data_IF_339772881219
#
_entry.id   IF_339772881219
#
_cell.length_a   1.000
_cell.length_b   1.000
_cell.length_c   1.000
_cell.angle_alpha   90.00
_cell.angle_beta   90.00
_cell.angle_gamma   90.00
#
_symmetry.space_group_name_H-M   'P 1'
#
loop_
_entity.id
_entity.type
_entity.pdbx_description
1 polymer ?
#
# COMPACT_ATOMS: atom_id res chain seq x y z
N UNK A 1 -21.39 -8.50 -4.67
CA UNK A 1 -20.14 -8.94 -5.10
C UNK A 1 -20.55 -9.90 -6.06
N UNK A 2 -19.90 -10.75 -6.30
CA UNK A 2 -19.97 -11.58 -7.43
C UNK A 2 -21.44 -12.91 -7.13
N UNK A 3 -21.85 -13.16 -8.46
CA UNK A 3 -22.94 -14.16 -8.10
C UNK A 3 -22.24 -15.83 -7.88
N UNK A 4 -22.91 -16.23 -7.00
CA UNK A 4 -22.29 -17.69 -6.27
C UNK A 4 -20.93 -17.31 -5.78
N UNK A 5 -20.49 -16.00 -5.13
CA UNK A 5 -19.20 -15.75 -4.63
C UNK A 5 -18.84 -16.53 -3.48
N UNK A 6 -19.39 -17.14 -2.57
CA UNK A 6 -19.32 -17.87 -1.98
C UNK A 6 -18.78 -19.08 -2.20
N UNK A 7 -19.95 -19.63 -2.94
CA UNK A 7 -19.38 -21.23 -4.05
C UNK A 7 -17.89 -21.54 -4.20
N UNK A 8 -17.65 -20.08 -5.38
CA UNK A 8 -16.51 -19.82 -5.54
C UNK A 8 -15.18 -19.96 -4.96
N UNK A 9 -15.41 -19.07 -4.01
CA UNK A 9 -14.38 -18.88 -2.51
C UNK A 9 -14.03 -20.50 -1.97
N UNK A 10 -15.09 -21.12 -2.04
CA UNK A 10 -14.58 -22.54 -1.20
C UNK A 10 -14.35 -23.40 -1.83
N UNK A 11 -15.12 -23.42 -3.07
CA UNK A 11 -14.36 -24.48 -4.19
C UNK A 11 -12.50 -24.25 -4.45
N UNK A 12 -11.94 -23.51 -4.35
CA UNK A 12 -10.86 -22.71 -4.26
C UNK A 12 -9.74 -22.53 -2.48
N UNK A 13 -10.30 -23.07 -1.57
CA UNK A 13 -9.82 -23.14 -0.33
C UNK A 13 -9.37 -24.37 -0.04
N UNK A 14 -8.18 -24.91 -0.31
CA UNK A 14 -7.47 -25.77 0.03
C UNK A 14 -7.54 -25.48 2.17
N UNK A 15 -6.82 -26.65 2.83
CA UNK A 15 -7.29 -26.20 4.05
C UNK A 15 -6.07 -25.49 4.61
N UNK A 16 -4.93 -25.44 4.21
CA UNK A 16 -3.74 -24.71 4.50
C UNK A 16 -3.90 -22.84 4.02
N UNK A 17 -5.16 -22.84 3.16
CA UNK A 17 -4.97 -21.53 2.49
C UNK A 17 -6.00 -20.55 3.33
N UNK A 18 -5.43 -19.12 2.77
CA UNK A 18 -5.96 -17.99 3.10
C UNK A 18 -6.30 -17.12 2.14
N UNK A 19 -7.93 -17.44 1.75
CA UNK A 19 -7.94 -16.96 0.64
C UNK A 19 -9.02 -15.50 0.41
N UNK A 20 -8.24 -14.50 -0.32
CA UNK A 20 -9.14 -13.23 -0.65
C UNK A 20 -9.61 -13.38 -1.91
N UNK A 21 -11.22 -12.87 -2.39
CA UNK A 21 -11.08 -12.49 -3.58
C UNK A 21 -10.65 -11.50 -4.33
N UNK A 22 -10.45 -11.22 -5.63
CA UNK A 22 -10.37 -9.84 -6.52
C UNK A 22 -11.32 -9.07 -6.24
N UNK A 23 -10.44 -7.64 -5.57
CA UNK A 23 -11.44 -6.66 -4.88
C UNK A 23 -11.39 -5.40 -6.22
N UNK A 24 -13.13 -5.11 -5.86
CA UNK A 24 -13.29 -3.94 -6.98
C UNK A 24 -13.67 -2.56 -5.91
N UNK A 25 -13.39 -1.37 -6.43
CA UNK A 25 -14.20 0.15 -5.85
C UNK A 25 -15.72 -0.03 -6.14
N UNK A 26 -16.55 -0.28 -4.91
CA UNK A 26 -17.76 0.06 -4.59
C UNK A 26 -18.28 1.88 -4.80
N UNK A 27 -19.19 1.62 -6.34
CA UNK A 27 -19.87 3.05 -5.85
C UNK A 27 -21.04 3.23 -5.45
N UNK A 28 -20.98 3.43 -4.48
CA UNK A 28 -22.54 3.42 -3.71
C UNK A 28 -23.68 4.16 -3.81
N UNK A 29 -23.28 6.21 -4.29
CA UNK A 29 -23.86 6.82 -4.84
C UNK A 29 -23.64 8.05 -5.42
N UNK A 30 -24.59 8.57 -5.78
CA UNK A 30 -23.98 10.13 -6.89
C UNK A 30 -24.82 11.22 -5.88
N UNK A 31 -24.05 12.17 -5.60
CA UNK A 31 -24.98 13.85 -5.19
C UNK A 31 -25.43 14.16 -6.61
N UNK A 32 -26.93 14.25 -6.95
CA UNK A 32 -27.71 14.79 -7.96
C UNK A 32 -28.03 16.65 -7.69
N UNK A 33 -27.95 17.43 -8.08
CA UNK A 33 -28.11 18.93 -7.94
C UNK A 33 -29.63 18.66 -8.69
N UNK A 34 -29.82 19.92 -8.21
CA UNK A 34 -31.28 20.21 -9.29
C UNK A 34 -31.35 20.76 -10.77
N UNK A 35 -30.53 20.64 -11.33
CA UNK A 35 -30.11 21.34 -12.65
C UNK A 35 -30.11 19.33 -13.55
N UNK A 36 -29.61 18.75 -12.87
CA UNK A 36 -29.43 17.40 -12.76
C UNK A 36 -27.97 16.41 -13.17
N UNK A 37 -27.27 17.52 -12.48
CA UNK A 37 -26.12 17.37 -12.53
C UNK A 37 -25.27 16.50 -11.26
N UNK A 38 -24.23 14.98 -11.56
CA UNK A 38 -23.70 14.47 -10.56
C UNK A 38 -22.75 14.37 -10.14
N UNK A 39 -22.62 14.13 -8.90
CA UNK A 39 -21.17 14.52 -8.40
C UNK A 39 -20.84 12.88 -7.91
N UNK A 40 -19.80 11.97 -7.96
CA UNK A 40 -19.64 11.25 -7.21
C UNK A 40 -19.57 11.38 -5.80
N UNK A 41 -19.65 9.41 -5.40
CA UNK A 41 -19.92 10.07 -4.10
C UNK A 41 -18.70 10.58 -2.73
N UNK A 42 -19.13 10.86 -2.17
CA UNK A 42 -17.92 11.59 -0.94
C UNK A 42 -18.56 12.77 0.09
N UNK A 43 -17.60 13.95 0.56
CA UNK A 43 -18.41 14.69 1.31
C UNK A 43 -19.70 15.39 0.56
N UNK A 44 -20.62 15.92 1.45
CA UNK A 44 -21.82 16.82 0.68
C UNK A 44 -21.16 17.87 -0.36
N UNK A 45 -21.49 18.18 -1.40
CA UNK A 45 -20.82 19.45 -2.20
C UNK A 45 -21.26 20.94 -1.74
N UNK A 46 -20.55 21.48 -1.58
CA UNK A 46 -20.59 22.71 -1.32
C UNK A 46 -21.21 23.67 -2.27
N UNK A 47 -20.81 23.65 -3.48
CA UNK A 47 -21.31 24.22 -5.10
C UNK A 47 -21.43 23.11 -6.08
N UNK A 48 -22.13 23.37 -7.05
CA UNK A 48 -22.34 21.94 -8.03
C UNK A 48 -21.39 22.96 -8.96
N UNK A 49 -21.27 22.02 -9.56
CA UNK A 49 -19.97 22.69 -11.40
C UNK A 49 -20.67 23.02 -12.24
N UNK A 50 -21.72 22.93 -12.62
CA UNK A 50 -22.68 23.23 -13.82
C UNK A 50 -23.43 24.69 -13.30
N UNK A 51 -23.69 24.75 -12.18
CA UNK A 51 -24.88 25.70 -11.75
C UNK A 51 -24.68 26.57 -10.59
N UNK A 52 -25.36 27.63 -10.52
CA UNK A 52 -25.32 28.55 -9.37
C UNK A 52 -25.79 27.97 -7.80
N UNK A 53 -26.04 26.42 -8.29
CA UNK A 53 -26.48 25.75 -6.89
C UNK A 53 -25.79 25.51 -5.71
N UNK A 54 -25.97 25.86 -4.45
CA UNK A 54 -25.31 25.28 -3.13
C UNK A 54 -26.08 24.63 -2.54
N UNK A 55 -26.82 24.70 -2.66
CA UNK A 55 -28.16 23.80 -1.58
C UNK A 55 -28.64 22.37 -2.20
N UNK A 56 -29.26 21.94 -1.58
CA UNK A 56 -30.22 20.67 -1.84
C UNK A 56 -30.07 19.96 -3.01
N UNK A 57 -28.65 18.98 -2.69
CA UNK A 57 -28.27 18.04 -3.45
C UNK A 57 -28.50 16.91 -2.76
N UNK A 58 -29.36 15.75 -3.90
CA UNK A 58 -30.05 14.70 -3.54
C UNK A 58 -29.31 13.70 -3.91
N UNK A 59 -29.31 12.49 -2.61
CA UNK A 59 -28.54 11.26 -2.49
C UNK A 59 -29.17 10.21 -3.49
N UNK A 60 -28.51 10.39 -5.03
CA UNK A 60 -28.68 9.09 -5.97
C UNK A 60 -28.10 7.85 -5.56
N UNK A 61 -28.89 7.06 -5.17
CA UNK A 61 -27.97 5.45 -5.17
C UNK A 61 -28.00 4.95 -6.44
N UNK A 62 -26.88 4.17 -6.47
CA UNK A 62 -26.20 3.78 -7.13
C UNK A 62 -25.56 2.43 -7.70
N UNK A 63 -25.16 1.92 -6.32
CA UNK A 63 -25.05 0.46 -6.06
C UNK A 63 -23.82 -0.33 -6.90
N UNK A 64 -23.43 0.03 -7.83
CA UNK A 64 -22.47 -0.71 -8.66
C UNK A 64 -20.93 -0.72 -8.49
N UNK A 65 -19.89 -1.84 -8.66
CA UNK A 65 -19.04 -2.19 -9.22
C UNK A 65 -17.93 -1.35 -9.93
N UNK A 66 -17.13 -0.52 -9.71
CA UNK A 66 -16.11 0.34 -10.77
C UNK A 66 -14.79 -0.60 -11.56
N UNK A 67 -15.16 -1.37 -12.50
CA UNK A 67 -14.68 -2.47 -13.22
C UNK A 67 -13.27 -2.28 -13.27
N UNK A 68 -12.97 -1.10 -13.38
CA UNK A 68 -11.54 -0.53 -13.76
C UNK A 68 -10.66 0.13 -12.73
N UNK A 69 -11.30 -0.02 -11.67
CA UNK A 69 -10.64 -0.04 -9.75
C UNK A 69 -10.51 -1.43 -9.38
N UNK A 70 -9.95 -2.11 -9.60
CA UNK A 70 -9.30 -3.63 -9.47
C UNK A 70 -8.16 -3.70 -8.38
N UNK A 71 -7.97 -4.79 -7.13
CA UNK A 71 -7.20 -4.62 -6.68
C UNK A 71 -6.96 -6.13 -6.66
N UNK A 72 -6.06 -6.90 -6.75
CA UNK A 72 -5.62 -7.87 -7.22
C UNK A 72 -4.72 -8.39 -5.95
N UNK A 73 -3.32 -7.82 -6.16
CA UNK A 73 -2.21 -7.66 -5.66
C UNK A 73 -1.54 -6.18 -4.31
N UNK A 74 -1.34 -6.70 -3.16
CA UNK A 74 -0.59 -5.92 -2.28
C UNK A 74 0.50 -6.58 -1.93
N UNK A 75 1.19 -5.71 -0.93
CA UNK A 75 2.60 -6.13 -0.06
C UNK A 75 1.69 -4.80 1.19
N UNK A 76 3.39 -5.47 1.90
CA UNK A 76 3.81 -4.57 3.07
C UNK A 76 4.54 -3.89 2.62
N UNK A 77 5.55 -2.75 3.23
CA UNK A 77 7.14 -2.44 3.19
C UNK A 77 7.71 -2.50 4.62
N UNK A 78 8.80 -2.53 4.57
CA UNK A 78 9.42 -2.41 5.93
C UNK A 78 9.06 -2.02 7.15
N UNK A 79 8.23 -0.80 6.88
CA UNK A 79 7.09 -0.24 8.12
C UNK A 79 6.32 -1.24 8.50
N UNK A 80 5.53 -2.47 8.20
CA UNK A 80 4.73 -3.34 8.02
C UNK A 80 3.49 -2.24 7.91
N UNK A 81 3.62 -1.55 6.79
CA UNK A 81 2.46 -1.02 6.17
C UNK A 81 2.14 -1.52 4.99
N UNK A 82 1.08 -1.22 4.65
CA UNK A 82 0.39 -2.01 3.73
C UNK A 82 0.39 -1.16 2.40
N UNK A 83 0.47 -1.63 1.06
CA UNK A 83 0.87 -0.68 0.11
C UNK A 83 0.22 -1.59 -1.04
N UNK A 84 -0.80 -1.00 -2.06
CA UNK A 84 -1.02 -1.66 -3.28
C UNK A 84 0.04 -1.66 -4.55
N UNK A 85 0.33 -3.29 -5.25
CA UNK A 85 1.16 -3.88 -5.85
C UNK A 85 0.74 -4.02 -7.04
N UNK A 86 -0.03 -3.06 -7.77
CA UNK A 86 -0.32 -3.24 -9.25
C UNK A 86 0.39 -4.20 -10.62
N UNK A 87 1.81 -3.65 -10.45
CA UNK A 87 3.35 -4.00 -10.74
C UNK A 87 3.41 -5.48 -10.25
N UNK A 88 2.92 -5.99 -9.09
CA UNK A 88 3.45 -7.44 -9.20
C UNK A 88 2.39 -8.56 -10.47
N UNK A 89 0.79 -8.10 -10.62
CA UNK A 89 0.15 -8.74 -11.40
C UNK A 89 0.53 -8.79 -13.30
N UNK A 90 1.89 -8.01 -12.97
CA UNK A 90 2.14 -7.91 -14.74
C UNK A 90 3.19 -9.50 -14.82
N UNK A 91 3.70 -9.91 -13.90
CA UNK A 91 4.88 -11.19 -13.34
C UNK A 91 3.95 -12.57 -14.03
N UNK A 92 5.24 -13.37 -14.54
CA UNK A 92 4.41 -14.43 -14.93
C UNK A 92 3.44 -15.07 -13.72
N UNK A 93 3.85 -15.68 -12.70
CA UNK A 93 3.44 -16.42 -11.31
C UNK A 93 2.44 -15.68 -11.03
N UNK A 94 2.38 -14.32 -11.24
CA UNK A 94 0.72 -13.94 -11.25
C UNK A 94 -0.67 -13.83 -12.12
N UNK A 95 -0.36 -14.43 -13.09
CA UNK A 95 -1.30 -14.52 -14.60
C UNK A 95 -2.03 -15.82 -14.07
N UNK A 96 -1.78 -16.35 -13.09
CA UNK A 96 -3.21 -18.01 -13.26
C UNK A 96 -4.58 -17.33 -12.18
N UNK A 97 -5.46 -17.81 -11.73
CA UNK A 97 -6.67 -17.16 -11.79
C UNK A 97 -6.67 -17.26 -10.06
N UNK A 98 -5.82 -18.60 -9.28
CA UNK A 98 -5.42 -18.08 -8.07
C UNK A 98 -4.14 -18.19 -7.94
N UNK A 99 -3.49 -17.05 -7.46
CA UNK A 99 -2.37 -16.89 -7.31
C UNK A 99 -1.65 -16.20 -6.05
N UNK A 100 -0.76 -16.58 -5.41
CA UNK A 100 -0.10 -15.90 -4.43
C UNK A 100 -0.15 -14.58 -4.21
N UNK A 101 -0.11 -13.78 -2.89
CA UNK A 101 -0.25 -12.19 -2.86
C UNK A 101 0.51 -11.90 -1.47
N UNK A 102 0.88 -11.43 -0.93
CA UNK A 102 2.12 -10.88 0.00
C UNK A 102 1.34 -10.54 0.93
N UNK A 103 0.35 -9.38 0.97
CA UNK A 103 -1.02 -8.78 1.33
C UNK A 103 -2.10 -8.25 0.61
N UNK A 104 -3.06 -8.18 1.76
CA UNK A 104 -4.54 -7.86 1.21
C UNK A 104 -4.81 -6.41 2.42
N UNK A 105 -5.92 -6.09 1.66
CA UNK A 105 -6.84 -5.11 2.38
C UNK A 105 -7.13 -5.32 3.73
N UNK A 106 -7.46 -6.67 4.48
CA UNK A 106 -8.38 -7.41 4.89
C UNK A 106 -9.88 -6.99 5.55
N UNK A 107 -10.50 -6.51 3.74
CA UNK A 107 -11.77 -6.59 3.81
C UNK A 107 -12.71 -8.03 3.94
N UNK A 108 -12.02 -8.50 3.00
CA UNK A 108 -13.02 -10.13 3.05
C UNK A 108 -11.77 -11.02 2.43
N UNK A 109 -11.74 -12.19 3.30
CA UNK A 109 -11.09 -13.26 3.46
C UNK A 109 -12.12 -14.89 3.58
N UNK A 110 -11.33 -15.74 3.22
CA UNK A 110 -11.71 -16.96 3.46
C UNK A 110 -10.83 -18.06 3.89
N UNK A 111 -11.32 -18.60 4.94
CA UNK A 111 -10.36 -20.05 5.47
C UNK A 111 -10.93 -21.04 6.01
N UNK A 112 -11.05 -22.35 6.28
CA UNK A 112 -11.34 -23.36 7.11
C UNK A 112 -11.38 -22.72 8.30
N UNK A 113 -12.35 -23.02 9.66
CA UNK A 113 -12.63 -22.60 10.55
C UNK A 113 -11.77 -23.37 11.89
N UNK A 114 -11.42 -24.52 11.42
CA UNK A 114 -10.07 -24.59 12.44
C UNK A 114 -8.73 -24.26 12.52
N UNK A 115 -8.34 -24.36 10.64
CA UNK A 115 -7.39 -23.53 10.43
C UNK A 115 -7.35 -22.35 10.88
N UNK A 116 -7.70 -21.11 11.06
CA UNK A 116 -8.32 -20.12 11.67
C UNK A 116 -7.77 -20.07 13.12
N UNK A 117 -8.12 -20.96 13.98
CA UNK A 117 -7.71 -21.28 15.33
C UNK A 117 -6.58 -21.42 15.51
N UNK A 118 -6.20 -22.65 14.71
CA UNK A 118 -4.95 -23.21 14.89
C UNK A 118 -3.64 -22.01 14.64
N UNK A 119 -4.07 -21.05 13.71
CA UNK A 119 -3.17 -19.76 13.82
C UNK A 119 -3.12 -18.56 14.72
N UNK A 120 -4.16 -19.37 16.19
CA UNK A 120 -4.45 -18.23 16.76
C UNK A 120 -5.13 -17.20 16.55
N UNK A 121 -6.20 -17.36 15.96
CA UNK A 121 -7.42 -16.15 15.38
C UNK A 121 -6.43 -15.29 15.24
N UNK A 122 -7.28 -13.83 15.83
CA UNK A 122 -7.14 -12.66 15.14
C UNK A 122 -6.45 -12.37 16.57
N UNK A 123 -4.91 -11.79 16.04
CA UNK A 123 -4.36 -11.52 17.78
C UNK A 123 -4.41 -9.59 18.15
N UNK A 124 -5.07 -9.74 19.38
CA UNK A 124 -5.82 -8.58 20.17
C UNK A 124 -4.53 -8.31 20.41
N UNK A 125 -3.34 -8.45 20.30
CA UNK A 125 -2.47 -7.43 20.49
C UNK A 125 -2.00 -6.21 19.90
N UNK A 126 -2.64 -6.71 18.47
CA UNK A 126 -2.61 -5.39 17.62
C UNK A 126 -3.71 -4.69 17.83
N UNK A 127 -4.80 -4.30 18.85
CA UNK A 127 -6.02 -3.51 19.11
C UNK A 127 -6.59 -3.36 18.06
N UNK A 128 -7.14 -2.27 18.05
CA UNK A 128 -8.22 -1.69 16.51
C UNK A 128 -8.37 -2.20 15.17
N UNK A 129 -6.99 -1.42 14.83
CA UNK A 129 -7.33 -1.10 13.42
C UNK A 129 -5.99 -0.63 12.48
N UNK A 130 -5.99 -1.38 11.43
CA UNK A 130 -4.41 -0.98 10.33
C UNK A 130 -3.64 -2.31 10.29
N UNK A 131 -3.90 -3.47 10.73
CA UNK A 131 -2.83 -4.25 10.72
C UNK A 131 -3.07 -6.01 10.26
N UNK A 132 -4.62 -5.69 10.01
CA UNK A 132 -5.33 -7.20 9.53
C UNK A 132 -4.97 -7.62 8.99
N UNK A 133 -4.26 -7.29 7.31
CA UNK A 133 -4.01 -7.55 6.60
C UNK A 133 -2.76 -7.90 6.24
N UNK A 134 -1.63 -7.45 6.77
CA UNK A 134 -0.44 -8.16 7.22
C UNK A 134 -0.31 -9.19 8.32
N UNK A 135 -0.99 -8.92 9.20
CA UNK A 135 -1.36 -10.27 10.31
C UNK A 135 -1.53 -11.89 9.65
N UNK A 136 -3.00 -11.86 8.77
CA UNK A 136 -3.41 -12.78 8.19
C UNK A 136 -2.13 -13.43 7.18
N UNK A 137 -1.73 -12.59 6.75
CA UNK A 137 -1.30 -12.72 5.28
C UNK A 137 0.63 -13.56 6.04
N UNK A 138 1.30 -12.85 6.92
CA UNK A 138 2.41 -13.65 7.58
C UNK A 138 1.53 -14.92 8.28
N UNK A 139 0.46 -14.67 8.88
CA UNK A 139 0.34 -16.42 9.64
C UNK A 139 0.40 -17.29 8.44
N UNK A 140 -0.54 -17.08 7.57
CA UNK A 140 -0.93 -17.89 6.47
C UNK A 140 0.63 -18.55 5.96
N UNK A 141 1.39 -17.50 5.42
CA UNK A 141 2.48 -17.76 4.38
C UNK A 141 4.02 -18.27 5.93
N UNK A 142 4.14 -17.90 6.75
CA UNK A 142 4.98 -17.95 7.56
C UNK A 142 4.83 -19.31 8.53
N UNK A 143 3.32 -19.66 8.70
CA UNK A 143 2.96 -21.23 9.27
C UNK A 143 3.30 -21.86 7.76
N UNK A 144 3.30 -22.33 6.83
CA UNK A 144 3.92 -22.70 5.76
C UNK A 144 2.34 -23.29 5.04
N UNK A 145 1.49 -22.61 5.06
CA UNK A 145 0.56 -22.39 4.03
C UNK A 145 0.42 -20.98 3.37
N UNK A 146 -0.98 -20.60 2.44
CA UNK A 146 -0.51 -19.67 1.70
C UNK A 146 -1.74 -18.55 1.91
N UNK A 147 -0.84 -17.52 1.42
CA UNK A 147 -2.49 -16.31 0.87
C UNK A 147 -2.34 -16.38 -0.02
N UNK A 148 -3.48 -16.18 -0.98
CA UNK A 148 -3.55 -15.96 -2.49
C UNK A 148 -5.14 -15.52 -2.51
N UNK A 149 -5.08 -14.62 -3.40
CA UNK A 149 -6.29 -14.07 -4.49
C UNK A 149 -7.24 -15.16 -5.36
N UNK A 150 -7.86 -15.18 -5.16
CA UNK A 150 -9.03 -15.92 -6.18
C UNK A 150 -9.58 -14.90 -6.86
N UNK A 151 -9.12 -14.60 -8.45
CA UNK A 151 -9.64 -13.93 -9.40
C UNK A 151 -11.05 -14.44 -10.63
N UNK A 152 -11.24 -15.99 -9.73
CA UNK A 152 -12.62 -16.07 -10.54
C UNK A 152 -14.27 -15.55 -9.90
N UNK A 153 -13.85 -15.01 -8.43
CA UNK A 153 -14.77 -14.37 -7.87
C UNK A 153 -14.25 -12.74 -7.57
N UNK A 154 -15.39 -12.13 -7.05
CA UNK A 154 -15.15 -10.56 -6.64
C UNK A 154 -15.99 -9.98 -5.55
N UNK A 155 -15.15 -9.02 -4.90
CA UNK A 155 -15.95 -8.35 -3.87
C UNK A 155 -15.79 -6.98 -4.10
N UNK A 156 -16.52 -6.10 -3.62
CA UNK A 156 -16.62 -5.04 -3.97
C UNK A 156 -16.78 -3.65 -2.53
N UNK A 157 -15.58 -2.71 -2.52
CA UNK A 157 -15.25 -2.37 -1.36
C UNK A 157 -15.45 -0.76 -1.29
N UNK A 158 -16.46 0.01 -0.21
CA UNK A 158 -16.45 1.67 -0.48
C UNK A 158 -15.30 2.24 -0.09
N UNK A 159 -14.34 2.75 -0.80
CA UNK A 159 -13.18 3.76 -0.13
C UNK A 159 -13.65 4.85 -0.15
N UNK A 160 -13.20 5.64 1.57
CA UNK A 160 -13.43 6.66 1.52
C UNK A 160 -12.25 7.73 1.48
N UNK A 161 -12.26 7.85 0.29
CA UNK A 161 -10.58 8.54 -0.03
C UNK A 161 -10.95 10.07 -0.40
N UNK A 162 -11.70 10.54 -0.67
CA UNK A 162 -11.91 12.09 -0.74
C UNK A 162 -11.69 13.21 0.62
N UNK A 163 -10.90 13.87 0.93
CA UNK A 163 -11.06 14.79 1.40
C UNK A 163 -12.02 15.05 2.90
N UNK A 164 -12.25 15.53 3.24
CA UNK A 164 -13.85 15.80 4.01
C UNK A 164 -14.92 14.07 4.60
N UNK A 165 -14.34 13.09 3.73
CA UNK A 165 -15.45 11.86 3.50
C UNK A 165 -14.32 10.68 4.46
N UNK A 166 -14.32 10.61 5.82
CA UNK A 166 -13.45 9.70 6.34
C UNK A 166 -14.70 8.89 7.45
N UNK A 167 -14.10 8.19 8.21
CA UNK A 167 -14.09 7.65 9.47
C UNK A 167 -15.14 8.96 10.10
N UNK A 168 -16.13 8.99 11.46
CA UNK A 168 -16.55 9.40 11.99
C UNK A 168 -15.68 9.62 13.55
N UNK A 169 -14.80 9.22 13.52
CA UNK A 169 -13.87 8.59 14.74
C UNK A 169 -12.06 8.89 14.60
N UNK A 170 -11.30 9.34 15.70
CA UNK A 170 -10.22 8.81 15.10
C UNK A 170 -9.67 7.91 15.43
N UNK A 171 -8.89 7.37 14.30
CA UNK A 171 -7.86 5.95 14.50
C UNK A 171 -6.77 6.25 15.75
N UNK A 172 -7.11 6.78 16.80
CA UNK A 172 -5.48 6.35 17.88
C UNK A 172 -4.18 5.70 17.95
N UNK A 173 -5.04 4.33 17.58
CA UNK A 173 -4.27 2.79 18.03
C UNK A 173 -3.35 2.59 16.91
N UNK A 174 -3.65 2.75 15.74
CA UNK A 174 -2.68 2.91 14.58
C UNK A 174 -1.22 2.48 14.53
N UNK A 175 -0.56 3.52 14.92
CA UNK A 175 0.83 3.71 15.56
C UNK A 175 1.28 2.24 17.07
N UNK A 176 0.42 2.40 17.58
CA UNK A 176 0.67 1.12 18.47
C UNK A 176 0.49 -0.36 17.81
N UNK A 177 -0.12 -0.41 16.71
CA UNK A 177 -0.43 -1.89 15.90
C UNK A 177 0.64 -1.80 15.03
N UNK A 178 1.37 -0.77 14.79
CA UNK A 178 2.33 -0.99 13.99
C UNK A 178 3.59 -1.11 14.99
N UNK A 179 3.92 -0.71 15.86
CA UNK A 179 5.01 -0.79 16.58
C UNK A 179 4.98 -2.32 16.90
N UNK A 180 3.77 -2.74 17.32
CA UNK A 180 3.96 -4.39 17.84
C UNK A 180 4.19 -4.95 16.73
N UNK A 181 3.16 -4.79 15.16
CA UNK A 181 3.60 -5.82 14.16
C UNK A 181 4.96 -5.77 13.79
N UNK A 182 5.52 -4.88 14.09
CA UNK A 182 7.15 -4.75 13.70
C UNK A 182 7.58 -5.43 14.83
N UNK A 183 7.68 -5.17 15.89
CA UNK A 183 8.27 -6.29 16.99
C UNK A 183 8.04 -7.65 16.35
N UNK A 184 6.87 -8.40 16.24
CA UNK A 184 6.19 -9.32 16.33
C UNK A 184 6.80 -10.17 14.94
N UNK A 185 7.03 -9.21 13.83
CA UNK A 185 7.57 -10.06 12.35
C UNK A 185 8.76 -9.73 12.01
N UNK A 186 8.97 -8.31 12.31
CA UNK A 186 10.08 -8.11 12.06
C UNK A 186 11.50 -9.33 12.61
N UNK A 187 11.41 -9.62 13.81
CA UNK A 187 11.91 -10.22 14.89
C UNK A 187 11.82 -11.92 15.05
N UNK A 188 10.97 -12.44 13.60
CA UNK A 188 10.18 -13.51 13.89
C UNK A 188 10.38 -14.04 15.61
N UNK A 189 9.13 -13.61 16.31
CA UNK A 189 8.72 -13.61 17.37
C UNK A 189 7.40 -14.34 17.25
N UNK A 190 6.37 -14.60 16.42
CA UNK A 190 5.25 -15.29 15.85
C UNK A 190 5.22 -16.75 16.77
N UNK A 191 5.12 -17.31 17.48
CA UNK A 191 5.46 -18.82 17.56
C UNK A 191 4.64 -19.62 16.49
N UNK A 192 3.63 -19.66 15.96
CA UNK A 192 3.17 -20.33 14.64
C UNK A 192 4.18 -20.11 13.39
N UNK A 193 4.91 -19.62 13.43
CA UNK A 193 5.66 -19.68 12.17
C UNK A 193 7.00 -20.63 11.93
N UNK A 194 6.45 -21.57 10.95
CA UNK A 194 7.63 -22.45 10.44
C UNK A 194 9.03 -21.76 9.90
N UNK A 195 8.36 -20.60 9.13
CA UNK A 195 9.57 -19.53 8.03
C UNK A 195 9.74 -18.51 8.99
N UNK A 196 10.89 -17.81 8.92
CA UNK A 196 11.15 -16.45 9.23
C UNK A 196 10.47 -15.34 8.48
N UNK A 197 10.24 -14.70 8.20
CA UNK A 197 10.08 -13.12 7.61
C UNK A 197 11.14 -13.17 6.18
N UNK A 198 11.98 -13.20 6.33
CA UNK A 198 13.27 -13.11 5.05
C UNK A 198 12.86 -14.35 4.11
N UNK A 199 11.76 -15.16 4.47
CA UNK A 199 11.62 -16.21 3.47
C UNK A 199 10.50 -16.27 2.51
N UNK A 200 9.56 -14.78 3.08
CA UNK A 200 8.31 -14.49 2.62
C UNK A 200 9.00 -12.96 1.56
N UNK A 201 9.72 -12.56 1.93
CA UNK A 201 10.52 -11.56 1.07
C UNK A 201 11.10 -12.23 -0.14
N UNK A 202 11.76 -13.33 0.16
CA UNK A 202 12.49 -13.88 -1.00
C UNK A 202 11.46 -14.76 -1.83
N UNK A 203 10.63 -14.95 -1.67
CA UNK A 203 8.97 -15.65 -2.38
C UNK A 203 8.64 -14.35 -3.07
N UNK A 204 8.66 -12.90 -3.07
CA UNK A 204 8.02 -12.21 -3.46
C UNK A 204 9.21 -11.38 -4.27
N UNK A 205 10.47 -11.93 -4.11
CA UNK A 205 11.47 -10.98 -4.55
C UNK A 205 11.42 -10.64 -6.02
N UNK A 206 11.63 -9.40 -6.20
CA UNK A 206 11.94 -8.20 -5.45
C UNK A 206 10.45 -7.56 -5.15
N UNK A 207 10.95 -7.24 -3.85
CA UNK A 207 9.44 -6.75 -3.29
C UNK A 207 10.29 -4.71 -2.73
N UNK A 208 9.41 -4.39 -3.18
CA UNK A 208 9.40 -2.60 -3.39
C UNK A 208 9.32 -1.84 -1.97
N UNK A 209 10.31 -1.26 -1.71
CA UNK A 209 10.47 -1.21 0.01
C UNK A 209 10.89 -1.74 0.80
N UNK A 210 11.73 -2.76 0.36
CA UNK A 210 12.41 -3.98 1.32
C UNK A 210 13.52 -3.96 0.47
N UNK A 211 13.70 -4.22 -0.68
CA UNK A 211 14.96 -4.66 -1.87
C UNK A 211 15.45 -3.19 -2.51
N UNK A 212 14.58 -2.46 -2.74
CA UNK A 212 15.33 -1.15 -3.42
C UNK A 212 15.63 -0.22 -1.66
N UNK A 213 17.05 0.56 -2.48
CA UNK A 213 17.57 1.85 -2.01
C UNK A 213 17.19 2.67 -2.64
N UNK A 214 16.41 3.85 -1.83
CA UNK A 214 16.30 4.95 -2.14
C UNK A 214 17.58 6.20 -1.71
N UNK A 215 18.03 7.05 -2.59
CA UNK A 215 19.54 7.83 -2.88
C UNK A 215 19.14 9.12 -3.29
N UNK A 216 19.65 10.22 -3.04
CA UNK A 216 19.28 11.22 -3.63
C UNK A 216 21.06 11.89 -4.57
N UNK A 217 21.22 12.00 -5.52
CA UNK A 217 22.28 12.36 -5.76
C UNK A 217 22.34 14.08 -6.22
N UNK A 218 22.81 14.47 -5.70
CA UNK A 218 23.43 16.18 -5.73
C UNK A 218 24.32 16.55 -6.82
N UNK A 219 23.69 17.07 -7.67
CA UNK A 219 25.15 17.61 -8.76
C UNK A 219 25.43 18.95 -8.43
N UNK A 220 26.62 19.53 -8.42
CA UNK A 220 27.04 20.94 -8.42
C UNK A 220 28.52 21.04 -8.96
N UNK A 221 28.29 21.98 -9.56
CA UNK A 221 29.38 23.00 -10.25
C UNK A 221 30.65 23.72 -9.07
N UNK A 222 30.35 23.65 -8.22
CA UNK A 222 30.63 24.42 -6.56
C UNK A 222 30.39 26.18 -7.14
N UNK A 223 29.75 26.57 -7.99
CA UNK A 223 29.64 27.79 -8.04
C UNK A 223 28.38 28.55 -7.51
N UNK A 224 27.81 27.53 -7.32
CA UNK A 224 26.39 28.18 -6.47
C UNK A 224 26.96 29.44 -5.67
N UNK A 225 26.04 30.19 -5.08
CA UNK A 225 26.63 31.22 -3.86
C UNK A 225 25.97 30.74 -2.70
N UNK A 226 27.04 30.85 -1.68
CA UNK A 226 27.20 29.88 -0.58
C UNK A 226 25.97 29.77 0.47
N UNK A 227 24.95 30.83 0.34
CA UNK A 227 24.02 31.03 1.10
C UNK A 227 22.83 30.22 0.44
N UNK A 228 22.45 30.39 -1.21
CA UNK A 228 21.56 29.30 -1.93
C UNK A 228 22.08 27.92 -1.39
N UNK A 229 23.27 27.76 -1.43
CA UNK A 229 23.74 25.91 -1.49
C UNK A 229 23.15 25.95 -0.03
N UNK A 230 23.62 26.72 1.00
CA UNK A 230 23.25 26.31 2.60
C UNK A 230 21.72 25.93 2.63
N UNK A 231 21.00 26.90 2.12
CA UNK A 231 19.20 27.05 2.49
C UNK A 231 18.95 25.41 1.49
N UNK A 232 19.58 24.99 0.01
CA UNK A 232 19.13 24.25 -0.84
C UNK A 232 19.50 22.98 -0.01
N UNK A 233 21.06 22.79 0.86
CA UNK A 233 21.52 21.52 1.26
C UNK A 233 20.15 21.60 2.58
N UNK A 234 19.93 22.35 2.71
CA UNK A 234 19.20 22.06 4.59
C UNK A 234 17.34 21.93 3.77
N UNK A 235 17.49 22.28 3.07
CA UNK A 235 15.65 21.85 3.10
C UNK A 235 15.85 20.70 2.41
N UNK A 236 17.08 19.81 1.57
CA UNK A 236 17.23 18.36 0.87
C UNK A 236 17.35 17.43 2.43
N UNK A 237 17.82 17.91 3.43
CA UNK A 237 18.31 16.93 4.70
C UNK A 237 16.98 17.24 5.01
N UNK A 238 16.44 18.27 5.38
CA UNK A 238 14.77 18.53 6.12
C UNK A 238 14.07 17.83 5.71
N UNK A 239 13.75 17.42 4.59
CA UNK A 239 13.08 16.79 3.62
C UNK A 239 13.04 15.36 3.74
N UNK A 240 14.42 14.78 3.31
CA UNK A 240 14.49 13.18 3.59
C UNK A 240 15.61 12.88 4.49
N UNK A 241 15.17 13.21 5.88
CA UNK A 241 16.18 12.87 6.72
C UNK A 241 17.04 11.81 6.86
N UNK A 242 16.58 10.45 6.52
CA UNK A 242 16.97 9.24 6.44
C UNK A 242 17.47 8.64 4.84
N UNK A 243 17.50 9.29 4.21
CA UNK A 243 17.60 9.16 2.30
C UNK A 243 19.46 9.68 2.50
N UNK A 244 20.25 8.58 1.74
CA UNK A 244 21.60 8.46 1.58
C UNK A 244 21.99 9.48 0.73
N UNK A 245 22.45 10.62 0.72
CA UNK A 245 22.37 11.76 -0.03
C UNK A 245 24.31 11.02 -0.92
N UNK A 246 24.35 11.27 -1.82
CA UNK A 246 25.68 11.48 -2.81
C UNK A 246 25.74 12.30 -3.39
N UNK A 247 26.62 13.60 -3.28
CA UNK A 247 26.84 14.65 -3.95
C UNK A 247 28.00 13.97 -4.86
N UNK A 248 27.61 14.96 -6.31
CA UNK A 248 28.82 15.12 -7.32
C UNK A 248 29.22 16.29 -7.63
N UNK A 249 30.44 16.20 -7.31
CA UNK A 249 31.41 18.21 -7.17
C UNK A 249 32.50 18.33 -8.02
N UNK A 250 32.70 19.23 -8.59
CA UNK A 250 34.22 19.81 -8.96
C UNK A 250 35.12 20.06 -8.18
N UNK A 251 35.02 20.31 -7.16
CA UNK A 251 35.60 20.66 -5.68
C UNK A 251 35.15 19.99 -4.62
N UNK A 252 35.52 19.46 -3.58
CA UNK A 252 35.30 18.71 -1.99
C UNK A 252 34.52 19.68 -1.88
N UNK A 253 33.42 19.07 -1.61
CA UNK A 253 31.54 19.20 -0.91
C UNK A 253 31.46 18.17 0.23
N UNK A 254 31.23 18.87 1.50
CA UNK A 254 30.48 18.18 2.75
C UNK A 254 29.00 18.34 2.83
N UNK A 255 28.25 17.55 2.10
CA UNK A 255 26.98 17.06 1.63
C UNK A 255 26.94 15.25 1.49
N UNK A 256 27.00 14.68 2.08
CA UNK A 256 26.90 13.43 2.07
C UNK A 256 28.07 12.64 2.05
N UNK A 257 28.22 11.34 1.17
CA UNK A 257 28.97 10.84 0.45
C UNK A 257 29.69 11.57 -1.08
N UNK A 258 30.62 12.71 -0.89
CA UNK A 258 31.53 13.15 -2.20
C UNK A 258 31.90 12.86 -3.32
N UNK A 259 31.40 12.52 -4.64
CA UNK A 259 32.56 12.26 -5.52
C UNK A 259 32.63 13.71 -6.06
N UNK A 260 34.37 13.38 -6.35
CA UNK A 260 34.76 14.61 -7.04
C UNK A 260 35.71 14.18 -8.25
N UNK A 261 34.77 15.23 -9.37
CA UNK A 261 34.90 15.05 -10.55
C UNK A 261 35.80 15.64 -11.08
N UNK A 262 37.35 14.99 -11.45
CA UNK A 262 38.24 16.05 -11.59
C UNK A 262 38.21 16.54 -13.38
N UNK A 263 37.32 17.13 -13.90
CA UNK A 263 36.86 17.48 -14.95
C UNK A 263 36.43 18.75 -15.11
N UNK A 264 36.47 19.88 -16.24
CA UNK A 264 36.11 21.14 -16.10
C UNK A 264 34.81 21.10 -16.67
N UNK A 265 34.28 21.96 -15.90
CA UNK A 265 32.96 22.43 -16.67
C UNK A 265 32.21 22.14 -17.75
N UNK A 266 31.25 21.29 -18.05
CA UNK A 266 30.98 21.40 -19.49
C UNK A 266 29.54 19.93 -19.27
N UNK A 267 28.47 20.37 -20.54
CA UNK A 267 27.44 19.17 -20.59
C UNK A 267 28.05 17.67 -20.38
N UNK A 268 29.45 17.44 -21.44
CA UNK A 268 30.09 15.64 -21.42
C UNK A 268 30.07 15.45 -19.70
N UNK A 269 30.54 16.24 -18.89
CA UNK A 269 30.42 16.21 -17.19
C UNK A 269 29.36 15.87 -16.69
N UNK A 270 28.24 16.46 -17.01
CA UNK A 270 26.77 16.23 -16.53
C UNK A 270 26.50 14.50 -17.16
N UNK A 271 27.17 13.93 -18.09
CA UNK A 271 27.41 12.53 -18.78
C UNK A 271 28.00 11.43 -17.97
N UNK A 272 28.84 11.81 -17.20
CA UNK A 272 29.91 11.00 -16.55
C UNK A 272 29.48 10.54 -15.69
#
# INVERSE_FOLDING_TARGET
FDEGFDVKLMKECEYDWTVIPRMYNLHVFDWRCTCGHRVYMGPYPDQCEKCDNTTDFEKVLVWKRRRRRKTDFARFDRDLKFQYWRAYGKRSEAQGEITDVMSSVGACWLMHRDRFWELGGCDEGHGSWGQFGVEFACKAALSGGRHVVNKQTWFAHMFRTQPGFSFPYPNKEIEKARQYSRDLWLNDKWPGAKYPLSWLLEKFYPVPGWHESKGIVFYTDNRLDDDIARAVQTQIKKSAPDIDIVSVSLAPLEFGRNIVLEEQRGILTMFK
#
